data_IF_883837828973
#
_entry.id   IF_883837828973
#
_cell.length_a   1.000
_cell.length_b   1.000
_cell.length_c   1.000
_cell.angle_alpha   90.00
_cell.angle_beta   90.00
_cell.angle_gamma   90.00
#
_symmetry.space_group_name_H-M   'P 1'
#
loop_
_entity.id
_entity.type
_entity.pdbx_description
1 polymer ?
#
# COMPACT_ATOMS: atom_id res chain seq x y z
N UNK A 1 32.33 18.61 -11.02
CA UNK A 1 31.45 19.41 -10.74
C UNK A 1 30.34 18.83 -11.91
N UNK A 2 28.93 18.95 -12.05
CA UNK A 2 27.65 18.96 -12.47
C UNK A 2 27.28 17.60 -12.76
N UNK A 3 26.49 17.08 -11.97
CA UNK A 3 25.41 15.64 -12.12
C UNK A 3 24.36 16.71 -13.11
N UNK A 4 23.99 16.01 -14.42
CA UNK A 4 23.34 15.92 -15.08
C UNK A 4 21.89 15.30 -14.68
N UNK A 5 20.85 15.64 -14.63
CA UNK A 5 19.86 14.79 -13.56
C UNK A 5 18.56 14.18 -15.36
N UNK A 6 18.29 13.54 -15.17
CA UNK A 6 17.58 12.99 -15.62
C UNK A 6 16.44 12.71 -14.95
N UNK A 7 15.42 13.73 -14.41
CA UNK A 7 14.13 13.49 -13.77
C UNK A 7 13.14 14.25 -14.73
N UNK A 8 12.42 12.79 -14.99
CA UNK A 8 10.66 12.94 -15.05
C UNK A 8 10.24 13.79 -16.70
N UNK A 9 9.91 13.11 -17.33
CA UNK A 9 9.29 13.47 -18.66
C UNK A 9 8.10 12.83 -19.04
N UNK A 10 7.74 11.27 -17.79
CA UNK A 10 6.41 10.11 -18.29
C UNK A 10 5.25 10.32 -18.03
N UNK A 11 5.05 11.50 -17.17
CA UNK A 11 3.22 11.68 -16.51
C UNK A 11 2.36 12.69 -17.25
N UNK A 12 3.10 13.34 -18.01
CA UNK A 12 1.94 14.29 -18.96
C UNK A 12 1.24 13.62 -19.82
N UNK A 13 1.86 12.47 -20.53
CA UNK A 13 1.26 11.87 -21.89
C UNK A 13 -0.68 11.07 -20.89
N UNK A 14 -0.76 10.35 -20.33
CA UNK A 14 -1.65 9.93 -19.30
C UNK A 14 -3.33 11.24 -18.88
N UNK A 15 -2.15 12.47 -18.06
CA UNK A 15 -3.39 13.23 -18.25
C UNK A 15 -4.26 13.89 -19.35
N UNK A 16 -3.74 13.63 -20.75
CA UNK A 16 -4.66 14.07 -22.17
C UNK A 16 -5.65 12.69 -22.43
N UNK A 17 -5.38 12.00 -22.22
CA UNK A 17 -6.33 10.43 -22.32
C UNK A 17 -7.90 10.60 -21.05
N UNK A 18 -7.71 10.97 -20.40
CA UNK A 18 -8.88 11.17 -19.22
C UNK A 18 -9.78 12.23 -18.97
N UNK A 19 -9.16 13.35 -19.93
CA UNK A 19 -10.18 14.79 -19.68
C UNK A 19 -9.93 15.75 -21.08
N UNK A 20 -11.35 15.51 -22.17
CA UNK A 20 -11.56 16.13 -22.75
C UNK A 20 -11.80 17.37 -22.48
N UNK A 21 -11.46 18.62 -22.96
CA UNK A 21 -12.20 19.58 -22.51
C UNK A 21 -13.48 20.09 -23.20
N UNK A 22 -14.29 20.53 -22.54
CA UNK A 22 -15.88 21.28 -23.20
C UNK A 22 -16.03 21.69 -24.17
N UNK A 23 -17.29 22.20 -24.49
CA UNK A 23 -18.34 22.46 -24.31
C UNK A 23 -19.77 22.58 -24.22
N UNK A 24 -20.98 22.69 -23.64
CA UNK A 24 -21.79 23.56 -23.80
C UNK A 24 -23.79 22.31 -23.75
N UNK A 25 -24.45 22.36 -22.48
CA UNK A 25 -25.67 22.17 -22.09
C UNK A 25 -26.34 21.32 -22.46
N UNK A 26 -27.95 21.44 -21.82
CA UNK A 26 -28.04 21.40 -20.58
C UNK A 26 -28.83 20.15 -20.29
N UNK A 27 -29.12 19.79 -18.96
CA UNK A 27 -30.69 18.85 -18.82
C UNK A 27 -30.87 17.51 -18.92
N UNK A 28 -31.05 16.67 -18.49
CA UNK A 28 -31.47 15.13 -17.98
C UNK A 28 -31.01 14.89 -17.09
N UNK A 29 -31.90 14.59 -15.41
CA UNK A 29 -32.29 13.85 -14.39
C UNK A 29 -32.31 12.68 -15.04
N UNK A 30 -31.02 11.50 -15.11
CA UNK A 30 -30.77 10.48 -15.23
C UNK A 30 -30.30 9.86 -13.80
N UNK A 31 -31.23 8.89 -12.88
CA UNK A 31 -30.85 8.43 -11.86
C UNK A 31 -29.89 6.90 -12.99
N UNK A 32 -28.73 6.75 -12.95
CA UNK A 32 -28.21 5.99 -12.58
C UNK A 32 -27.69 5.41 -11.79
N UNK A 33 -28.35 4.58 -10.95
CA UNK A 33 -27.44 3.46 -10.19
C UNK A 33 -26.25 2.94 -10.91
N UNK A 34 -25.22 3.86 -10.05
CA UNK A 34 -23.93 2.88 -10.50
C UNK A 34 -23.40 2.49 -9.13
N UNK A 35 -23.94 1.74 -8.53
CA UNK A 35 -22.50 1.09 -7.30
C UNK A 35 -22.20 1.86 -6.54
N UNK A 36 -23.11 1.60 -5.15
CA UNK A 36 -22.27 2.04 -4.12
C UNK A 36 -21.17 0.68 -4.06
N UNK A 37 -20.05 1.29 -4.56
CA UNK A 37 -18.78 0.25 -4.31
C UNK A 37 -18.40 0.43 -2.59
N UNK A 38 -19.10 -0.52 -1.83
CA UNK A 38 -18.52 -0.62 -0.33
C UNK A 38 -17.35 -0.79 -0.48
N UNK A 39 -16.39 -0.09 -0.98
CA UNK A 39 -14.85 -0.79 -0.67
C UNK A 39 -14.68 -0.30 0.87
N UNK A 40 -15.02 -1.10 1.76
CA UNK A 40 -14.74 -1.26 3.29
C UNK A 40 -13.11 -0.44 2.55
N UNK A 41 -12.70 0.82 3.07
CA UNK A 41 -11.56 1.18 2.96
C UNK A 41 -9.68 0.25 3.33
N UNK A 42 -9.90 -0.09 2.32
CA UNK A 42 -8.07 -1.29 2.72
C UNK A 42 -7.02 -0.05 3.00
N UNK A 43 -6.71 -0.26 3.73
CA UNK A 43 -5.61 0.38 4.34
C UNK A 43 -4.75 0.28 3.36
N UNK A 44 -4.08 1.37 2.42
CA UNK A 44 -3.07 1.39 1.68
C UNK A 44 -1.41 0.55 2.42
N UNK A 45 -1.41 0.19 3.15
CA UNK A 45 -0.85 -0.88 3.77
C UNK A 45 -0.79 -2.35 3.75
N UNK A 46 -2.08 -1.92 3.32
CA UNK A 46 -2.37 -3.67 2.87
C UNK A 46 -1.37 -4.59 1.66
N UNK A 47 -1.34 -3.56 0.78
CA UNK A 47 -0.48 -3.54 -0.60
C UNK A 47 1.11 -3.76 -0.31
N UNK A 48 1.44 -3.03 0.79
CA UNK A 48 2.57 -3.32 1.21
C UNK A 48 3.07 -4.79 1.86
N UNK A 49 2.20 -4.87 2.81
CA UNK A 49 2.41 -5.92 3.96
C UNK A 49 2.35 -7.14 2.65
N UNK A 50 1.52 -7.22 1.97
CA UNK A 50 1.03 -8.41 0.98
C UNK A 50 2.44 -8.43 -0.08
N UNK A 51 3.37 -7.22 -0.24
CA UNK A 51 4.20 -7.71 -0.97
C UNK A 51 5.57 -7.86 -0.15
N UNK A 52 5.56 -7.62 1.28
CA UNK A 52 6.53 -7.78 1.79
C UNK A 52 6.24 -9.50 2.21
N UNK A 53 5.34 -10.01 2.14
CA UNK A 53 4.71 -11.74 2.70
C UNK A 53 5.48 -12.08 1.42
N UNK A 54 5.34 -11.86 0.62
CA UNK A 54 6.09 -12.68 -0.68
C UNK A 54 6.90 -12.33 -1.00
N UNK A 55 7.87 -11.25 -1.16
CA UNK A 55 9.26 -11.32 -0.84
C UNK A 55 10.24 -12.06 0.01
N UNK A 56 9.81 -11.73 0.96
CA UNK A 56 10.23 -12.75 2.33
C UNK A 56 10.45 -14.23 2.31
N UNK A 57 9.54 -14.92 1.03
CA UNK A 57 9.82 -16.39 0.72
C UNK A 57 10.73 -16.28 -0.15
N UNK A 58 10.43 -14.97 -1.29
CA UNK A 58 11.83 -15.22 -2.33
C UNK A 58 13.29 -15.13 -1.85
N UNK A 59 13.45 -14.05 -0.71
CA UNK A 59 14.78 -13.42 -0.60
C UNK A 59 15.45 -13.55 0.56
N UNK A 60 15.06 -14.97 0.83
CA UNK A 60 15.99 -16.14 1.81
C UNK A 60 17.18 -15.07 2.80
N UNK A 61 18.22 -14.81 1.88
CA UNK A 61 19.59 -13.85 2.42
C UNK A 61 19.41 -12.75 3.16
N UNK A 62 18.19 -11.99 2.57
CA UNK A 62 17.85 -10.99 3.55
C UNK A 62 16.75 -11.08 4.09
N UNK A 63 16.02 -12.20 5.05
CA UNK A 63 15.18 -12.65 5.92
C UNK A 63 16.50 -12.86 6.50
N UNK A 64 17.50 -13.70 6.50
CA UNK A 64 18.66 -14.21 7.59
C UNK A 64 19.46 -12.80 7.91
N UNK A 65 19.70 -11.91 7.59
CA UNK A 65 20.38 -10.94 7.77
C UNK A 65 19.69 -9.97 8.52
N UNK A 66 18.06 -9.78 8.40
CA UNK A 66 17.45 -9.27 9.37
C UNK A 66 17.18 -10.07 10.49
N UNK A 67 17.04 -11.32 10.62
CA UNK A 67 16.72 -11.83 12.16
C UNK A 67 16.36 -11.42 12.90
N UNK A 68 14.93 -10.78 12.75
CA UNK A 68 14.06 -10.31 14.00
C UNK A 68 12.72 -9.97 13.63
N UNK A 69 11.49 -9.88 14.67
CA UNK A 69 10.44 -9.90 14.27
C UNK A 69 9.87 -8.35 14.93
N UNK A 70 9.29 -8.02 13.93
CA UNK A 70 8.66 -6.71 14.18
C UNK A 70 6.96 -6.40 14.24
N UNK A 71 5.86 -5.92 15.14
CA UNK A 71 4.53 -5.19 15.06
C UNK A 71 4.49 -4.27 14.30
N UNK A 72 3.93 -3.79 13.78
CA UNK A 72 3.50 -2.06 12.84
C UNK A 72 1.91 -2.44 13.10
N UNK A 73 1.74 -0.99 14.04
CA UNK A 73 0.34 -0.76 14.13
C UNK A 73 0.48 0.33 13.33
N UNK A 74 -0.51 0.06 12.39
CA UNK A 74 -1.10 1.60 11.37
C UNK A 74 -2.08 2.26 11.96
N UNK A 75 -2.13 3.53 12.14
CA UNK A 75 -3.34 4.36 12.43
C UNK A 75 -3.69 4.87 11.15
N UNK A 76 -4.79 5.02 10.60
CA UNK A 76 -5.43 6.21 9.77
C UNK A 76 -5.91 7.00 10.22
N UNK A 77 -6.39 8.23 9.33
CA UNK A 77 -7.05 9.70 9.78
C UNK A 77 -8.93 9.21 10.32
N UNK A 78 -9.11 7.82 10.39
CA UNK A 78 -10.21 7.64 10.71
C UNK A 78 -10.31 7.46 12.61
N UNK A 79 -8.98 7.41 12.41
CA UNK A 79 -8.89 6.64 13.88
C UNK A 79 -8.48 4.97 14.02
N UNK A 80 -9.14 4.39 12.57
CA UNK A 80 -9.00 3.07 12.83
C UNK A 80 -7.65 2.44 12.89
N UNK A 81 -6.89 1.49 13.70
CA UNK A 81 -5.52 0.73 13.69
C UNK A 81 -5.76 -0.37 13.00
N UNK A 82 -4.90 -0.75 11.82
CA UNK A 82 -4.41 -2.37 11.88
C UNK A 82 -2.96 -2.73 11.71
N UNK A 83 -2.76 -4.01 12.33
CA UNK A 83 -1.99 -4.30 13.22
C UNK A 83 -1.09 -5.31 12.58
N UNK A 84 0.20 -5.14 11.94
CA UNK A 84 0.60 -6.09 11.16
C UNK A 84 1.91 -7.17 11.50
N UNK A 85 1.95 -8.13 11.72
CA UNK A 85 3.22 -8.92 12.24
C UNK A 85 3.94 -9.61 11.16
N UNK A 86 5.20 -8.99 11.31
CA UNK A 86 6.03 -9.60 10.39
C UNK A 86 7.61 -9.96 11.61
N UNK A 87 7.41 -11.69 10.89
CA UNK A 87 8.67 -12.78 11.46
C UNK A 87 9.32 -13.07 11.07
N UNK A 88 10.88 -12.20 10.44
CA UNK A 88 11.99 -13.25 9.94
C UNK A 88 12.60 -14.35 10.47
N UNK A 89 12.69 -14.53 11.82
CA UNK A 89 13.27 -14.95 12.80
C UNK A 89 12.63 -16.26 12.67
N UNK A 90 11.20 -17.04 12.53
CA UNK A 90 10.87 -18.09 11.98
C UNK A 90 11.00 -18.55 10.78
N UNK A 91 10.99 -19.65 10.60
CA UNK A 91 11.23 -20.74 9.21
C UNK A 91 10.00 -21.35 9.48
N UNK A 92 9.59 -21.26 8.16
CA UNK A 92 9.42 -20.39 7.39
C UNK A 92 8.89 -18.93 7.93
N UNK A 93 9.09 -18.06 7.30
CA UNK A 93 8.98 -16.49 7.33
C UNK A 93 7.58 -16.33 7.44
N UNK A 94 7.17 -15.06 8.32
CA UNK A 94 5.96 -14.84 8.63
C UNK A 94 5.60 -13.59 8.37
N UNK A 95 4.31 -13.40 7.59
CA UNK A 95 3.66 -11.51 7.31
C UNK A 95 2.19 -11.99 7.71
N UNK A 96 1.38 -11.40 8.37
CA UNK A 96 0.25 -11.23 8.82
C UNK A 96 -0.31 -10.14 10.04
N UNK A 97 -1.64 -10.82 10.67
CA UNK A 97 -2.42 -10.49 11.85
C UNK A 97 -2.31 -10.76 13.13
N UNK A 98 -1.40 -12.31 13.04
CA UNK A 98 -1.61 -12.91 14.25
C UNK A 98 -0.59 -12.11 15.26
N UNK A 99 -0.89 -12.38 16.62
CA UNK A 99 -0.32 -12.03 17.87
C UNK A 99 0.92 -13.20 18.03
N UNK A 100 1.92 -11.93 17.27
CA UNK A 100 3.26 -13.16 18.35
C UNK A 100 4.10 -12.05 19.03
N UNK A 101 4.84 -12.69 19.62
CA UNK A 101 6.21 -12.29 19.98
C UNK A 101 6.91 -11.50 19.70
N UNK A 102 7.07 -10.35 19.14
CA UNK A 102 7.83 -9.26 18.49
C UNK A 102 8.80 -8.81 19.55
N UNK A 103 9.90 -8.32 18.70
CA UNK A 103 11.23 -7.84 19.19
C UNK A 103 11.09 -6.21 18.88
N UNK A 104 10.06 -5.76 18.28
CA UNK A 104 10.11 -4.25 17.37
C UNK A 104 8.66 -4.41 17.73
N UNK A 105 8.01 -3.04 18.05
CA UNK A 105 6.98 -2.30 17.91
C UNK A 105 7.17 -1.17 17.59
N UNK A 106 6.49 -0.75 15.84
CA UNK A 106 6.47 0.68 15.33
C UNK A 106 4.73 0.78 15.37
N UNK A 107 4.45 2.15 15.95
CA UNK A 107 3.03 2.84 15.85
C UNK A 107 3.24 3.93 14.78
N UNK A 108 2.59 4.13 13.58
CA UNK A 108 2.41 4.94 12.65
C UNK A 108 1.17 5.48 12.44
#
# INVERSE_FOLDING_TARGET
LFVLGIGGAGVVGLYRLGFPQSPKQPSSSSSSSTESLNTMAAFKSDIVFHEIRDRINEEKDLVKKVATSFRINVTADDGSTKKWTIDAKSNPPYVGHEERQVEIEINL
#
